data_IF_279427224607
#
_entry.id   IF_279427224607
#
_cell.length_a   1.000
_cell.length_b   1.000
_cell.length_c   1.000
_cell.angle_alpha   90.00
_cell.angle_beta   90.00
_cell.angle_gamma   90.00
#
_symmetry.space_group_name_H-M   'P 1'
#
loop_
_entity.id
_entity.type
_entity.pdbx_description
1 polymer ?
#
# COMPACT_ATOMS: atom_id res chain seq x y z
N UNK A 1 -14.91 -13.81 -18.18
CA UNK A 1 -13.71 -14.38 -16.95
C UNK A 1 -12.44 -13.37 -17.02
N UNK A 2 -12.45 -13.36 -18.63
CA UNK A 2 -11.09 -12.61 -19.37
C UNK A 2 -11.58 -12.07 -20.61
N UNK A 3 -11.15 -10.85 -20.59
CA UNK A 3 -10.96 -9.86 -22.33
C UNK A 3 -10.06 -9.81 -22.57
N UNK A 4 -9.62 -10.40 -24.10
CA UNK A 4 -8.23 -10.33 -24.17
C UNK A 4 -7.98 -9.91 -25.84
N UNK A 5 -7.92 -8.42 -26.34
CA UNK A 5 -7.33 -8.64 -27.59
C UNK A 5 -5.65 -8.06 -28.24
N UNK A 6 -5.64 -8.08 -29.57
CA UNK A 6 -4.43 -7.97 -29.74
C UNK A 6 -4.63 -6.59 -30.35
N UNK A 7 -3.13 -5.95 -30.10
CA UNK A 7 -2.86 -4.47 -30.75
C UNK A 7 -1.61 -4.00 -30.87
N UNK A 8 -1.55 -2.89 -31.49
CA UNK A 8 0.11 -2.72 -31.71
C UNK A 8 0.11 -1.13 -30.93
N UNK A 9 1.61 -1.42 -30.41
CA UNK A 9 2.02 -0.62 -29.40
C UNK A 9 2.17 1.11 -30.61
N UNK A 10 1.65 2.29 -30.29
CA UNK A 10 1.78 3.90 -30.73
C UNK A 10 2.60 4.39 -30.37
N UNK A 11 3.19 4.81 -29.28
CA UNK A 11 4.15 5.47 -28.51
C UNK A 11 3.96 4.67 -27.26
N UNK A 12 5.22 5.13 -26.10
CA UNK A 12 5.56 5.19 -25.02
C UNK A 12 5.66 6.31 -24.41
N UNK A 13 4.24 6.42 -23.92
CA UNK A 13 3.80 7.21 -22.40
C UNK A 13 5.12 7.93 -21.53
N UNK A 14 5.55 7.12 -20.96
CA UNK A 14 6.97 6.83 -20.04
C UNK A 14 7.28 5.55 -20.02
N UNK A 15 8.92 5.22 -19.32
CA UNK A 15 9.55 4.24 -19.26
C UNK A 15 10.41 4.12 -17.84
N UNK A 16 10.17 3.26 -17.08
CA UNK A 16 10.94 2.88 -15.67
C UNK A 16 11.50 1.77 -16.38
N UNK A 17 12.80 1.25 -15.54
CA UNK A 17 13.59 -0.22 -15.73
C UNK A 17 12.51 -1.35 -15.26
N UNK A 18 11.50 -1.20 -14.76
CA UNK A 18 10.61 -2.73 -14.73
C UNK A 18 9.09 -2.19 -15.11
N UNK A 19 8.86 -1.05 -15.48
CA UNK A 19 7.06 -0.72 -16.29
C UNK A 19 7.58 0.41 -17.35
N UNK A 20 6.62 -0.13 -18.16
CA UNK A 20 6.45 0.81 -19.41
C UNK A 20 4.92 1.32 -19.63
N UNK A 21 4.68 2.11 -19.47
CA UNK A 21 3.38 3.04 -20.04
C UNK A 21 3.13 3.49 -21.48
N UNK A 22 1.69 2.78 -21.93
CA UNK A 22 2.33 2.76 -23.35
C UNK A 22 0.73 3.40 -23.94
N UNK A 23 0.55 3.86 -25.27
CA UNK A 23 -0.57 3.92 -25.84
C UNK A 23 -0.76 2.66 -27.01
N UNK A 24 -2.07 1.57 -26.80
CA UNK A 24 -2.10 0.98 -28.46
C UNK A 24 -3.25 0.94 -28.85
N UNK A 25 -3.09 1.01 -30.22
CA UNK A 25 -4.20 0.50 -31.00
C UNK A 25 -5.04 -0.71 -31.17
N UNK A 26 -6.21 -0.60 -30.97
CA UNK A 26 -7.04 -1.89 -30.88
C UNK A 26 -7.63 -1.91 -31.96
N UNK A 27 -7.92 -1.95 -33.01
CA UNK A 27 -9.03 -2.07 -34.12
C UNK A 27 -9.34 -0.43 -34.52
N UNK A 28 -8.05 0.43 -34.44
CA UNK A 28 -8.38 1.58 -34.75
C UNK A 28 -8.82 2.69 -33.80
N UNK A 29 -8.81 2.33 -32.22
CA UNK A 29 -9.12 2.67 -30.98
C UNK A 29 -7.51 2.56 -30.22
N UNK A 30 -7.33 3.88 -30.07
CA UNK A 30 -5.90 4.04 -29.81
C UNK A 30 -6.50 3.96 -27.55
N UNK A 31 -6.02 3.26 -27.18
CA UNK A 31 -5.53 3.16 -25.73
C UNK A 31 -4.38 2.88 -24.69
N UNK A 32 -4.64 3.73 -23.50
CA UNK A 32 -3.68 3.55 -22.61
C UNK A 32 -3.05 1.92 -21.77
N UNK A 33 -2.37 1.50 -21.56
CA UNK A 33 -2.14 0.24 -21.15
C UNK A 33 -0.41 0.04 -20.54
N UNK A 34 -0.04 -0.48 -19.64
CA UNK A 34 1.15 -1.15 -19.19
C UNK A 34 1.66 -2.33 -18.78
N UNK A 35 2.80 -2.46 -19.46
CA UNK A 35 3.91 -3.40 -19.78
C UNK A 35 4.85 -3.27 -18.50
N UNK A 36 4.78 -4.64 -17.73
CA UNK A 36 5.77 -4.91 -16.94
C UNK A 36 6.79 -5.95 -17.25
N UNK A 37 7.66 -4.75 -17.90
CA UNK A 37 9.07 -5.47 -18.33
C UNK A 37 9.78 -6.62 -17.91
N UNK A 38 9.75 -7.38 -16.65
CA UNK A 38 10.39 -8.49 -16.27
C UNK A 38 9.24 -9.28 -16.69
N UNK A 39 8.12 -9.18 -16.56
CA UNK A 39 7.56 -9.98 -17.39
C UNK A 39 6.54 -10.55 -18.79
N UNK A 40 6.81 -9.38 -19.30
CA UNK A 40 6.39 -9.33 -20.75
C UNK A 40 7.46 -8.80 -22.03
N UNK A 41 8.79 -8.64 -21.34
CA UNK A 41 9.70 -8.12 -21.65
C UNK A 41 9.80 -6.56 -22.13
N UNK A 42 10.82 -5.46 -23.06
CA UNK A 42 10.75 -4.11 -23.64
C UNK A 42 9.89 -4.30 -24.37
N UNK A 43 9.76 -3.42 -24.29
CA UNK A 43 8.01 -3.20 -25.03
C UNK A 43 8.65 -1.88 -26.17
N UNK A 44 8.06 -1.83 -27.47
CA UNK A 44 8.34 -0.71 -28.35
C UNK A 44 7.17 -0.46 -29.01
N UNK A 45 7.50 0.71 -29.67
CA UNK A 45 6.73 1.42 -30.58
C UNK A 45 6.58 0.08 -31.99
N UNK A 46 5.38 -0.11 -32.28
CA UNK A 46 5.09 -1.04 -33.96
C UNK A 46 5.03 -2.65 -33.06
N UNK A 47 5.45 -2.06 -31.98
CA UNK A 47 5.26 -3.98 -30.98
C UNK A 47 3.69 -4.42 -31.51
N UNK A 48 3.30 -5.99 -31.68
CA UNK A 48 2.41 -6.36 -31.47
C UNK A 48 2.11 -7.34 -30.08
N UNK A 49 1.42 -6.65 -29.36
CA UNK A 49 1.03 -7.55 -28.44
C UNK A 49 -0.19 -7.52 -28.16
N UNK A 50 -0.76 -8.72 -26.98
CA UNK A 50 -1.56 -8.93 -26.61
C UNK A 50 -2.21 -8.62 -25.30
N UNK A 51 -3.21 -7.40 -25.11
CA UNK A 51 -4.01 -6.83 -23.69
C UNK A 51 -4.82 -7.15 -23.41
N UNK A 52 -5.25 -7.45 -21.86
CA UNK A 52 -6.71 -7.85 -20.84
C UNK A 52 -6.90 -6.01 -20.53
N UNK A 53 -8.07 -6.18 -21.38
CA UNK A 53 -9.40 -5.10 -21.16
C UNK A 53 -10.45 -5.38 -20.40
N UNK A 54 -10.27 -6.48 -19.54
CA UNK A 54 -11.68 -6.25 -18.65
C UNK A 54 -11.98 -6.01 -17.87
N UNK A 55 -11.39 -5.26 -16.72
CA UNK A 55 -11.43 -4.09 -15.98
C UNK A 55 -12.32 -2.85 -16.52
N UNK A 56 -11.11 -2.79 -17.76
CA UNK A 56 -12.06 -1.84 -18.66
C UNK A 56 -13.63 -2.04 -19.11
N UNK A 57 -13.85 -2.53 -19.51
CA UNK A 57 -14.86 -3.27 -20.00
C UNK A 57 -15.81 -3.10 -18.99
N UNK A 58 -15.74 -3.57 -17.89
CA UNK A 58 -16.31 -3.36 -16.86
C UNK A 58 -16.31 -2.25 -16.21
N UNK A 59 -15.63 -1.21 -16.79
CA UNK A 59 -16.08 0.21 -15.98
C UNK A 59 -15.34 0.77 -14.56
N UNK A 60 -14.37 -0.74 -14.83
CA UNK A 60 -13.48 -0.88 -13.13
C UNK A 60 -12.26 0.23 -13.12
N UNK A 61 -11.86 1.19 -11.83
CA UNK A 61 -11.24 1.94 -11.53
C UNK A 61 -9.63 1.42 -11.68
N UNK A 62 -8.92 1.21 -12.95
CA UNK A 62 -7.75 0.71 -13.59
C UNK A 62 -6.79 2.09 -13.17
N UNK A 63 -7.35 3.05 -12.82
CA UNK A 63 -6.70 4.26 -13.56
C UNK A 63 -6.84 4.43 -14.92
N UNK A 64 -7.32 3.85 -15.82
CA UNK A 64 -7.86 3.69 -16.86
C UNK A 64 -6.78 2.87 -17.99
N UNK A 65 -5.73 2.15 -17.58
CA UNK A 65 -4.88 1.07 -17.88
C UNK A 65 -5.35 -0.08 -18.33
N UNK A 66 -4.84 -0.49 -19.46
CA UNK A 66 -5.18 -2.13 -19.59
C UNK A 66 -3.77 -2.63 -19.43
N UNK A 67 -3.58 -3.91 -19.51
CA UNK A 67 -2.30 -4.79 -19.02
C UNK A 67 -1.84 -5.80 -20.13
N UNK A 68 -0.91 -5.33 -20.43
CA UNK A 68 -0.13 -6.35 -21.56
C UNK A 68 -0.04 -7.69 -20.62
N UNK A 69 -0.27 -8.99 -21.86
CA UNK A 69 0.16 -9.73 -21.13
C UNK A 69 0.90 -10.91 -22.13
N UNK A 70 1.25 -10.12 -22.85
CA UNK A 70 1.78 -10.94 -23.73
C UNK A 70 2.94 -9.91 -25.06
N UNK A 71 3.75 -9.85 -25.18
CA UNK A 71 4.48 -9.20 -26.64
C UNK A 71 4.86 -10.51 -27.43
N UNK A 72 4.37 -9.92 -28.97
CA UNK A 72 5.03 -11.17 -30.27
C UNK A 72 6.12 -10.84 -30.36
N UNK A 73 6.90 -10.05 -30.01
CA UNK A 73 8.41 -9.76 -30.38
C UNK A 73 9.13 -10.77 -29.71
N UNK A 74 8.98 -11.61 -28.78
CA UNK A 74 9.21 -12.70 -27.62
C UNK A 74 9.02 -13.97 -28.09
N UNK A 75 9.97 -15.01 -28.59
CA UNK A 75 9.29 -16.64 -28.63
C UNK A 75 9.64 -16.82 -27.25
N UNK A 76 10.31 -16.37 -25.88
CA UNK A 76 10.97 -16.79 -24.62
C UNK A 76 11.55 -15.76 -24.12
N UNK A 77 11.26 -15.36 -22.90
CA UNK A 77 11.75 -14.78 -22.65
C UNK A 77 12.40 -15.10 -20.66
N UNK A 78 13.33 -15.08 -19.84
CA UNK A 78 13.54 -15.52 -19.10
C UNK A 78 14.05 -14.57 -18.26
N UNK A 79 13.41 -14.35 -17.08
CA UNK A 79 13.36 -13.47 -16.06
C UNK A 79 13.74 -14.30 -14.74
N UNK A 80 14.21 -15.25 -14.76
CA UNK A 80 13.66 -16.35 -13.69
C UNK A 80 14.79 -15.84 -12.34
N UNK A 81 14.47 -15.79 -11.31
CA UNK A 81 15.26 -15.67 -10.19
C UNK A 81 15.80 -16.59 -8.97
N UNK A 82 17.09 -16.47 -8.43
CA UNK A 82 17.24 -17.48 -7.89
C UNK A 82 16.30 -18.15 -6.38
N UNK A 83 15.43 -17.48 -6.32
CA UNK A 83 14.79 -18.34 -5.42
C UNK A 83 13.62 -19.18 -6.14
N UNK A 84 12.83 -20.47 -4.89
CA UNK A 84 12.17 -21.21 -5.12
C UNK A 84 10.67 -20.82 -5.06
N UNK A 85 10.32 -19.05 -4.20
CA UNK A 85 8.86 -19.07 -3.57
C UNK A 85 8.28 -18.76 -5.37
N UNK A 86 6.79 -19.06 -5.27
CA UNK A 86 6.52 -18.30 -6.77
C UNK A 86 5.38 -17.74 -6.21
N UNK A 87 5.26 -16.64 -6.35
CA UNK A 87 4.15 -15.31 -6.69
C UNK A 87 2.92 -15.19 -8.07
N UNK A 88 1.84 -15.09 -7.49
CA UNK A 88 0.72 -15.40 -8.53
C UNK A 88 0.50 -17.36 -8.15
N UNK A 89 1.10 -17.58 -8.18
CA UNK A 89 1.14 -19.25 -7.72
C UNK A 89 -0.04 -19.89 -8.75
N UNK A 90 0.54 -20.69 -9.62
CA UNK A 90 -0.05 -21.70 -9.92
C UNK A 90 -1.03 -20.71 -11.21
N UNK A 91 -1.07 -19.19 -11.54
CA UNK A 91 -1.80 -18.83 -12.17
C UNK A 91 -0.68 -18.95 -13.82
N UNK A 92 -1.17 -18.47 -14.87
CA UNK A 92 -0.32 -18.58 -16.19
C UNK A 92 0.39 -17.15 -16.32
N UNK A 93 0.82 -16.17 -14.75
CA UNK A 93 1.04 -15.36 -15.04
C UNK A 93 2.16 -15.70 -13.50
N UNK A 94 2.53 -16.96 -13.37
CA UNK A 94 3.21 -16.93 -12.30
C UNK A 94 4.74 -16.57 -12.28
N UNK A 95 5.34 -16.16 -10.99
CA UNK A 95 6.62 -15.60 -11.19
C UNK A 95 7.40 -16.20 -9.86
N UNK A 96 9.05 -16.26 -10.25
CA UNK A 96 9.52 -16.90 -9.17
C UNK A 96 10.74 -15.74 -8.27
N UNK A 97 10.43 -15.85 -7.12
CA UNK A 97 11.21 -14.70 -6.33
C UNK A 97 12.20 -15.64 -5.18
N UNK A 98 13.10 -14.83 -4.84
CA UNK A 98 14.14 -15.11 -3.17
C UNK A 98 13.21 -14.49 -2.41
N UNK A 99 12.08 -15.28 -1.67
CA UNK A 99 11.46 -14.71 -0.81
C UNK A 99 12.86 -14.93 0.68
N UNK A 100 12.55 -13.81 1.67
CA UNK A 100 13.91 -13.23 3.02
C UNK A 100 14.06 -14.61 4.01
N UNK A 101 12.95 -15.62 3.81
CA UNK A 101 12.85 -16.45 4.84
C UNK A 101 13.33 -17.66 3.87
N UNK A 102 13.33 -17.75 2.77
CA UNK A 102 14.01 -19.39 1.89
C UNK A 102 15.35 -19.59 2.79
N UNK A 103 15.42 -21.16 2.51
CA UNK A 103 17.17 -21.42 2.79
C UNK A 103 17.86 -21.20 1.97
N UNK A 104 17.72 -20.79 0.86
CA UNK A 104 18.82 -20.18 -0.32
C UNK A 104 19.11 -18.54 0.30
N UNK A 105 18.46 -17.71 1.02
CA UNK A 105 18.55 -16.50 1.22
C UNK A 105 19.57 -16.57 1.93
N UNK A 106 20.50 -15.37 1.93
CA UNK A 106 21.58 -15.05 2.97
C UNK A 106 20.90 -14.73 4.37
N UNK A 107 19.49 -14.13 4.66
CA UNK A 107 19.05 -13.97 5.53
C UNK A 107 18.34 -14.95 6.25
N UNK A 108 18.41 -16.74 5.97
CA UNK A 108 17.37 -17.33 6.73
C UNK A 108 17.40 -17.64 8.32
N UNK A 109 18.57 -17.77 8.30
CA UNK A 109 19.05 -18.83 10.02
C UNK A 109 18.70 -16.94 11.43
N UNK A 110 17.87 -15.75 10.11
CA UNK A 110 17.54 -14.73 11.16
C UNK A 110 16.21 -14.75 11.28
N UNK A 111 15.47 -15.44 10.81
CA UNK A 111 14.01 -15.84 10.86
C UNK A 111 13.91 -16.79 12.41
N UNK A 112 15.05 -17.57 12.08
CA UNK A 112 14.97 -19.29 13.44
C UNK A 112 15.38 -18.62 14.48
N UNK A 113 16.24 -17.26 14.19
CA UNK A 113 16.57 -16.99 15.79
C UNK A 113 15.60 -15.61 15.93
N UNK A 114 14.97 -15.24 15.47
CA UNK A 114 14.05 -13.91 15.30
C UNK A 114 13.15 -14.17 16.76
N UNK A 115 13.44 -13.25 17.99
CA UNK A 115 12.82 -13.14 19.29
C UNK A 115 11.38 -12.57 19.20
N UNK A 116 11.80 -11.04 19.17
CA UNK A 116 10.27 -10.07 18.59
C UNK A 116 11.04 -9.14 18.05
N UNK A 117 9.78 -8.13 18.16
CA UNK A 117 10.01 -6.51 17.21
C UNK A 117 10.93 -5.66 18.16
N UNK A 118 10.94 -6.21 19.43
CA UNK A 118 11.14 -4.92 20.81
C UNK A 118 10.56 -3.94 20.73
N UNK A 119 8.90 -3.86 20.50
CA UNK A 119 8.11 -2.62 20.34
C UNK A 119 8.39 -1.53 19.32
N UNK A 120 9.42 -2.05 18.37
CA UNK A 120 8.99 -1.37 17.27
C UNK A 120 7.40 -0.74 16.40
N UNK A 121 7.30 0.37 16.31
CA UNK A 121 6.43 1.15 15.92
C UNK A 121 6.01 0.52 14.81
N UNK A 122 4.40 0.12 14.16
CA UNK A 122 4.24 -0.28 12.74
C UNK A 122 2.62 0.31 13.03
N UNK A 123 3.01 1.51 11.39
CA UNK A 123 1.58 2.51 11.60
C UNK A 123 0.97 1.47 10.35
N UNK A 124 -0.08 1.32 10.66
CA UNK A 124 -1.11 0.16 9.79
C UNK A 124 -2.42 1.04 9.29
N UNK A 125 -2.53 0.87 7.55
CA UNK A 125 -3.46 1.75 6.83
C UNK A 125 -3.91 1.07 6.29
N UNK A 126 -5.28 1.50 5.56
CA UNK A 126 -6.48 0.65 5.33
C UNK A 126 -6.27 0.79 3.50
N UNK A 127 -5.35 1.82 3.09
CA UNK A 127 -5.45 2.18 1.51
C UNK A 127 -4.10 2.29 1.74
N UNK A 128 -3.42 2.40 0.35
CA UNK A 128 -2.14 2.50 -0.59
C UNK A 128 -2.18 4.17 -0.73
N UNK A 129 -2.80 5.05 -0.58
CA UNK A 129 -3.18 6.16 -0.79
C UNK A 129 -2.47 6.85 0.45
N UNK A 130 -2.89 6.11 1.64
CA UNK A 130 -2.19 6.54 3.50
C UNK A 130 -0.53 6.84 3.11
N UNK A 131 0.38 5.63 2.05
CA UNK A 131 1.48 5.55 2.28
C UNK A 131 2.59 7.12 2.25
N UNK A 132 2.00 7.52 1.37
CA UNK A 132 3.07 9.13 1.30
C UNK A 132 2.66 10.08 2.18
N UNK A 133 1.70 10.70 2.48
CA UNK A 133 1.52 11.08 3.29
C UNK A 133 2.25 10.84 4.34
N UNK A 134 1.57 10.21 4.94
CA UNK A 134 1.92 9.78 6.08
C UNK A 134 4.05 9.17 6.32
N UNK A 135 4.44 8.26 5.37
CA UNK A 135 5.86 8.47 4.93
C UNK A 135 6.59 9.91 5.05
N UNK A 136 6.26 10.92 4.63
CA UNK A 136 6.61 12.59 4.33
C UNK A 136 6.53 13.10 5.79
N UNK A 137 5.34 13.13 6.19
CA UNK A 137 5.02 13.83 7.53
C UNK A 137 6.51 13.15 8.40
N UNK A 138 6.53 11.70 8.65
CA UNK A 138 6.96 10.96 9.34
C UNK A 138 9.05 11.60 9.20
N UNK A 139 9.12 11.13 7.66
CA UNK A 139 10.41 11.36 7.49
C UNK A 139 10.77 13.20 7.82
N UNK A 140 9.59 14.15 7.16
CA UNK A 140 10.11 15.53 7.94
C UNK A 140 10.28 15.61 9.51
N UNK A 141 9.49 14.83 10.34
CA UNK A 141 9.89 15.32 11.81
C UNK A 141 11.21 14.41 12.23
N UNK A 142 11.75 13.28 11.50
CA UNK A 142 12.63 12.21 11.74
C UNK A 142 13.28 12.17 10.52
N UNK A 143 14.04 12.99 10.13
CA UNK A 143 14.90 12.80 9.05
C UNK A 143 15.93 11.44 8.89
N UNK A 144 16.53 10.96 10.04
CA UNK A 144 17.24 9.91 10.49
C UNK A 144 16.52 8.74 10.42
N UNK A 145 14.80 8.70 10.65
CA UNK A 145 14.05 7.28 10.81
C UNK A 145 14.72 6.69 9.66
N UNK A 146 14.81 5.43 9.80
CA UNK A 146 14.87 4.35 8.46
C UNK A 146 13.21 3.67 8.46
N UNK A 147 12.62 3.70 7.30
CA UNK A 147 10.90 3.61 7.22
C UNK A 147 11.15 2.42 6.20
N UNK A 148 10.32 1.25 6.60
CA UNK A 148 10.05 0.51 5.64
C UNK A 148 8.78 0.52 5.19
N UNK A 149 8.32 0.10 4.31
CA UNK A 149 7.14 -0.06 3.41
C UNK A 149 6.46 -1.47 3.09
N UNK A 150 5.85 -2.03 4.18
CA UNK A 150 4.79 -3.32 3.83
C UNK A 150 3.95 -3.61 3.05
N UNK A 151 3.97 -4.10 1.63
CA UNK A 151 3.05 -3.76 0.93
C UNK A 151 2.57 -5.35 1.05
N UNK A 152 0.57 -5.35 1.32
CA UNK A 152 0.31 -6.51 1.32
C UNK A 152 -0.53 -6.70 0.01
N UNK A 153 -1.03 -8.17 -0.27
CA UNK A 153 -1.56 -8.56 -1.27
C UNK A 153 -3.10 -8.50 -1.51
N UNK A 154 -3.73 -7.79 -0.23
CA UNK A 154 -4.76 -7.38 -0.27
C UNK A 154 -5.50 -6.41 -1.51
N UNK A 155 -4.54 -5.94 -2.92
CA UNK A 155 -5.01 -5.62 -3.62
C UNK A 155 -3.89 -6.06 -4.80
N UNK A 156 -3.94 -5.95 -5.99
CA UNK A 156 -3.37 -7.24 -6.60
C UNK A 156 -2.32 -6.67 -7.76
N UNK A 157 -2.13 -5.19 -7.89
CA UNK A 157 -1.24 -4.51 -8.65
C UNK A 157 0.09 -4.49 -7.95
N UNK A 158 0.96 -5.06 -8.85
CA UNK A 158 2.69 -5.33 -8.48
C UNK A 158 2.87 -3.70 -8.03
N UNK A 159 4.28 -3.51 -6.97
CA UNK A 159 4.38 -2.47 -6.74
C UNK A 159 5.10 -1.67 -7.75
N UNK A 160 5.47 -1.99 -8.64
CA UNK A 160 6.21 -1.19 -9.84
C UNK A 160 5.19 -0.04 -10.44
N UNK A 161 4.10 -0.49 -10.50
CA UNK A 161 2.93 0.35 -11.09
C UNK A 161 2.99 1.55 -10.36
N UNK A 162 3.24 1.55 -9.01
CA UNK A 162 3.29 2.80 -7.56
C UNK A 162 4.19 3.63 -8.23
N UNK A 163 3.84 5.12 -9.11
CA UNK A 163 4.62 6.49 -9.04
C UNK A 163 5.00 6.69 -7.80
N UNK A 164 3.95 6.58 -6.67
CA UNK A 164 4.17 6.75 -5.06
C UNK A 164 5.59 6.06 -4.45
N UNK A 165 5.16 4.92 -5.05
CA UNK A 165 6.56 3.96 -4.26
C UNK A 165 8.01 4.60 -5.27
N UNK A 166 8.06 4.72 -6.07
CA UNK A 166 8.84 5.19 -7.09
C UNK A 166 9.31 6.68 -6.43
N UNK A 167 8.38 7.27 -6.32
CA UNK A 167 9.23 8.56 -5.75
C UNK A 167 9.46 9.07 -4.72
N UNK A 168 8.57 8.23 -3.33
CA UNK A 168 9.17 7.72 -2.00
C UNK A 168 10.62 7.49 -2.05
N UNK A 169 11.03 6.63 -2.70
CA UNK A 169 12.09 5.25 -2.73
C UNK A 169 13.57 6.61 -2.98
N UNK A 170 13.36 7.17 -4.70
CA UNK A 170 13.86 7.88 -5.01
C UNK A 170 14.19 9.59 -4.18
N UNK A 171 13.32 9.69 -3.19
CA UNK A 171 13.85 10.88 -2.36
C UNK A 171 14.88 10.49 -1.27
N UNK A 172 14.82 9.25 -1.05
CA UNK A 172 15.09 8.76 0.22
C UNK A 172 13.98 8.78 1.42
N UNK A 173 12.53 8.80 1.11
CA UNK A 173 11.65 8.74 2.39
C UNK A 173 10.95 7.54 3.05
N UNK A 174 11.20 6.63 2.12
CA UNK A 174 11.27 4.99 2.53
C UNK A 174 12.51 4.94 2.39
N UNK A 175 13.18 3.85 2.73
CA UNK A 175 14.36 2.77 2.74
C UNK A 175 14.07 1.88 1.97
N UNK A 176 13.14 1.10 2.45
CA UNK A 176 13.02 0.09 1.86
C UNK A 176 11.36 -0.45 2.20
N UNK A 177 10.91 -1.69 0.84
CA UNK A 177 9.68 -2.18 0.62
C UNK A 177 9.91 -3.81 0.81
N UNK A 178 9.17 -4.40 1.07
CA UNK A 178 8.93 -5.27 1.40
C UNK A 178 7.49 -5.73 0.82
N UNK A 179 7.22 -6.85 0.00
CA UNK A 179 5.68 -7.32 -0.52
C UNK A 179 5.39 -8.37 0.33
N UNK A 180 4.40 -8.77 0.37
CA UNK A 180 4.13 -10.08 1.48
C UNK A 180 2.98 -10.91 0.48
N UNK A 181 2.78 -12.04 1.05
CA UNK A 181 1.65 -12.77 -0.10
C UNK A 181 1.74 -12.91 -1.63
N UNK A 182 1.04 -12.71 -1.97
CA UNK A 182 0.85 -12.74 -3.64
C UNK A 182 1.37 -11.19 -4.12
N UNK A 183 1.59 -9.96 -3.12
CA UNK A 183 2.09 -8.88 -3.68
C UNK A 183 3.55 -8.91 -3.94
N UNK A 184 4.70 -8.51 -4.90
CA UNK A 184 5.93 -8.52 -5.42
C UNK A 184 6.35 -7.21 -6.49
N UNK A 185 7.51 -7.39 -6.32
CA UNK A 185 8.31 -6.45 -6.81
C UNK A 185 8.96 -5.52 -6.21
N UNK A 186 8.87 -5.86 -4.82
CA UNK A 186 9.90 -4.98 -3.36
C UNK A 186 10.94 -5.11 -3.52
N UNK A 187 12.07 -4.50 -3.06
CA UNK A 187 12.96 -4.33 -2.78
C UNK A 187 13.63 -6.15 -1.97
N UNK A 188 12.38 -6.53 -0.85
CA UNK A 188 12.49 -7.62 -0.13
C UNK A 188 11.41 -8.72 -0.57
N UNK A 189 11.13 -10.00 -0.69
CA UNK A 189 10.11 -10.69 -0.93
C UNK A 189 9.36 -11.70 0.53
N UNK A 190 8.67 -11.97 1.03
CA UNK A 190 8.31 -12.30 1.95
C UNK A 190 7.01 -13.36 1.53
N UNK A 191 6.63 -14.23 2.59
CA UNK A 191 5.75 -15.11 2.44
C UNK A 191 4.39 -14.67 2.72
N UNK A 192 5.05 -13.97 4.07
CA UNK A 192 3.15 -13.24 4.97
C UNK A 192 3.86 -12.00 5.82
N UNK A 193 2.57 -11.58 7.02
CA UNK A 193 2.92 -10.43 7.49
C UNK A 193 4.68 -10.73 8.52
N UNK A 194 4.17 -11.89 8.91
CA UNK A 194 5.38 -12.33 10.01
C UNK A 194 6.56 -12.25 9.69
N UNK A 195 6.81 -12.84 8.33
CA UNK A 195 8.01 -12.82 7.79
C UNK A 195 8.31 -11.45 7.50
N UNK A 196 7.55 -10.81 7.15
CA UNK A 196 7.69 -9.25 6.65
C UNK A 196 8.10 -8.13 7.51
N UNK A 197 7.37 -8.61 8.94
CA UNK A 197 7.85 -7.75 10.05
C UNK A 197 9.04 -7.93 10.92
N UNK A 198 9.81 -9.02 10.46
CA UNK A 198 11.35 -9.70 10.72
C UNK A 198 12.00 -9.77 10.21
N UNK A 199 11.87 -9.06 8.40
CA UNK A 199 12.40 -8.52 7.57
C UNK A 199 12.84 -7.10 7.63
N UNK A 200 11.69 -6.39 8.44
CA UNK A 200 11.93 -4.99 8.60
C UNK A 200 12.72 -4.59 9.53
N UNK A 201 12.71 -5.36 10.68
CA UNK A 201 13.25 -5.19 11.96
C UNK A 201 15.07 -5.31 11.91
N UNK A 202 14.91 -7.34 11.57
CA UNK A 202 16.33 -7.73 11.53
C UNK A 202 17.43 -7.37 10.23
N UNK A 203 16.69 -7.22 8.96
CA UNK A 203 17.06 -7.60 7.86
C UNK A 203 17.40 -5.73 7.53
N UNK A 204 16.04 -4.88 7.73
CA UNK A 204 16.16 -3.57 6.99
C UNK A 204 16.35 -2.57 8.25
N UNK A 205 16.99 -3.56 9.60
CA UNK A 205 16.37 -2.82 10.61
C UNK A 205 16.05 -1.31 10.70
N UNK A 206 15.11 -1.10 10.38
CA UNK A 206 13.78 -0.13 10.18
C UNK A 206 13.34 0.55 11.70
N UNK A 207 13.39 1.85 11.73
CA UNK A 207 12.69 2.18 13.18
C UNK A 207 11.61 2.10 13.20
N UNK A 208 11.00 1.97 12.21
CA UNK A 208 9.30 2.14 11.83
C UNK A 208 9.12 1.19 10.19
N UNK A 209 7.80 0.77 10.82
CA UNK A 209 7.47 -0.05 9.45
C UNK A 209 6.15 0.49 8.87
N UNK A 210 5.72 0.76 7.59
CA UNK A 210 4.40 1.33 7.22
C UNK A 210 3.83 0.08 6.34
N UNK A 211 2.74 -0.53 7.35
CA UNK A 211 1.77 -1.27 6.21
C UNK A 211 0.81 -0.98 5.69
N UNK A 212 0.72 -1.29 4.48
CA UNK A 212 -0.68 -0.81 3.68
C UNK A 212 -0.80 -1.86 2.30
N UNK A 213 -2.18 -1.76 2.08
CA UNK A 213 -2.09 -3.00 0.78
C UNK A 213 -1.69 -2.08 -0.37
N UNK A 214 -1.07 -2.33 -1.74
CA UNK A 214 -0.78 -2.22 -3.05
C UNK A 214 -1.68 -1.33 -3.80
N UNK A 215 -1.90 -0.86 -5.11
CA UNK A 215 -3.09 -0.62 -5.76
C UNK A 215 -3.66 -1.16 -6.24
N UNK A 216 -5.38 -0.81 -6.42
CA UNK A 216 -5.91 -1.93 -6.59
C UNK A 216 -7.07 -2.23 -5.41
N UNK A 217 -7.72 -1.70 -4.78
CA UNK A 217 -8.52 -1.80 -3.83
C UNK A 217 -9.59 -2.21 -4.44
N UNK A 218 -10.37 -3.62 -3.29
CA UNK A 218 -11.60 -3.63 -3.63
C UNK A 218 -12.60 -3.61 -2.55
N UNK A 219 -13.96 -3.43 -3.06
CA UNK A 219 -15.16 -3.25 -1.98
C UNK A 219 -16.35 -3.51 -2.50
N UNK A 220 -17.31 -4.49 -2.14
CA UNK A 220 -18.78 -5.03 -2.68
C UNK A 220 -19.28 -3.95 -1.94
N UNK A 221 -19.07 -3.13 -1.10
CA UNK A 221 -20.15 -2.38 0.09
C UNK A 221 -20.94 -3.40 1.07
N UNK A 222 -20.46 -4.65 1.16
CA UNK A 222 -20.98 -5.64 2.47
C UNK A 222 -19.80 -5.47 3.59
N UNK A 223 -20.33 -5.52 5.20
CA UNK A 223 -19.89 -5.52 6.01
C UNK A 223 -18.41 -5.92 5.84
N UNK A 224 -18.04 -7.40 5.36
CA UNK A 224 -16.81 -7.69 5.21
C UNK A 224 -15.84 -7.71 3.76
N UNK A 225 -16.96 -7.36 3.19
CA UNK A 225 -16.28 -7.70 1.86
C UNK A 225 -15.19 -6.35 1.15
N UNK A 226 -14.31 -6.04 1.33
CA UNK A 226 -13.25 -4.87 1.34
C UNK A 226 -11.71 -5.21 1.47
N UNK A 227 -10.99 -5.04 1.12
CA UNK A 227 -9.21 -5.26 0.87
C UNK A 227 -8.92 -4.89 2.32
N UNK A 228 -9.12 -4.12 2.68
CA UNK A 228 -8.78 -3.35 4.03
C UNK A 228 -9.11 -3.93 5.33
N UNK A 229 -9.91 -5.23 5.50
CA UNK A 229 -10.03 -5.54 6.13
C UNK A 229 -8.99 -6.58 7.00
N UNK A 230 -7.48 -6.62 6.01
CA UNK A 230 -6.39 -7.26 6.19
C UNK A 230 -5.88 -6.42 7.60
N UNK A 231 -6.04 -5.00 7.72
CA UNK A 231 -5.86 -4.66 9.52
C UNK A 231 -5.38 -5.48 10.35
N UNK A 232 -7.19 -5.92 10.60
CA UNK A 232 -7.22 -6.53 11.48
C UNK A 232 -6.11 -7.89 12.31
N UNK A 233 -5.97 -8.56 11.12
CA UNK A 233 -5.13 -9.49 11.35
C UNK A 233 -3.88 -9.01 11.06
N UNK A 234 -3.14 -8.01 10.59
CA UNK A 234 -2.20 -7.43 10.32
C UNK A 234 -1.94 -7.14 12.04
N UNK A 235 -2.62 -6.71 12.37
CA UNK A 235 -2.26 -5.73 14.13
C UNK A 235 -2.61 -6.77 14.95
N UNK A 236 -3.03 -8.01 14.94
CA UNK A 236 -2.82 -9.22 15.89
C UNK A 236 -1.78 -9.81 15.59
N UNK A 237 -0.87 -9.67 14.35
CA UNK A 237 0.61 -10.14 14.41
C UNK A 237 1.45 -9.48 14.99
N UNK A 238 1.34 -7.77 14.83
CA UNK A 238 2.23 -7.02 15.34
C UNK A 238 2.68 -7.53 16.63
N UNK A 239 1.54 -7.61 17.33
CA UNK A 239 1.01 -7.81 18.62
C UNK A 239 1.80 -9.14 19.06
N UNK A 240 1.34 -9.92 18.40
CA UNK A 240 1.76 -11.50 18.54
C UNK A 240 3.52 -11.51 18.20
N UNK A 241 4.03 -10.37 17.97
CA UNK A 241 5.77 -10.54 17.88
C UNK A 241 6.40 -8.98 18.47
N UNK A 242 5.83 -8.67 19.74
CA UNK A 242 5.11 -7.86 20.50
C UNK A 242 6.19 -6.17 19.81
N UNK A 243 5.48 -6.33 18.70
CA UNK A 243 5.72 -4.61 18.12
C UNK A 243 4.54 -3.55 18.62
N UNK A 244 4.82 -2.49 18.58
CA UNK A 244 3.44 -1.55 18.93
C UNK A 244 2.57 -1.19 17.65
N UNK A 245 1.68 -1.77 17.68
CA UNK A 245 0.55 -0.65 16.48
C UNK A 245 0.35 -0.01 16.33
N UNK A 246 -0.07 0.55 15.26
CA UNK A 246 -0.44 1.91 15.18
C UNK A 246 -1.46 1.91 14.33
N UNK A 247 -2.54 2.52 14.21
CA UNK A 247 -4.01 2.13 13.42
C UNK A 247 -4.08 3.76 12.93
N UNK A 248 -4.25 3.97 11.64
CA UNK A 248 -4.45 4.99 10.64
C UNK A 248 -6.45 5.23 10.33
N UNK A 249 -7.12 5.81 11.30
CA UNK A 249 -8.69 5.48 10.96
C UNK A 249 -8.71 6.23 9.48
N UNK A 250 -9.73 5.68 9.07
CA UNK A 250 -10.26 6.20 7.69
C UNK A 250 -11.56 7.38 8.27
N UNK A 251 -11.12 8.47 7.91
CA UNK A 251 -12.23 9.78 8.36
C UNK A 251 -12.05 10.02 7.07
N UNK A 252 -13.59 10.66 6.88
CA UNK A 252 -14.18 10.86 5.53
C UNK A 252 -15.27 11.49 6.23
N UNK A 253 -15.26 12.97 5.51
CA UNK A 253 -16.78 13.84 5.58
C UNK A 253 -17.64 13.90 4.57
N UNK A 254 -16.69 13.51 3.37
CA UNK A 254 -16.97 14.22 1.83
C UNK A 254 -17.58 13.18 1.12
N UNK A 255 -17.96 11.97 1.65
CA UNK A 255 -18.69 10.52 1.26
C UNK A 255 -19.80 11.27 1.41
N UNK A 256 -20.79 10.08 0.34
CA UNK A 256 -22.49 10.97 0.31
C UNK A 256 -23.18 10.02 1.29
N UNK A 257 -22.56 9.03 1.40
CA UNK A 257 -23.18 7.48 1.96
C UNK A 257 -23.05 8.04 3.85
N UNK A 258 -24.64 8.05 4.60
CA UNK A 258 -24.02 7.70 5.99
C UNK A 258 -23.10 7.52 6.71
N UNK A 259 -22.84 5.89 6.54
CA UNK A 259 -22.16 5.08 7.39
C UNK A 259 -20.82 5.67 7.12
N UNK A 260 -20.32 6.45 6.03
CA UNK A 260 -18.93 7.01 6.16
C UNK A 260 -18.55 8.39 6.08
N UNK A 261 -19.21 8.82 6.76
CA UNK A 261 -19.06 10.35 7.44
C UNK A 261 -18.39 10.03 8.69
N UNK A 262 -17.69 11.18 8.71
CA UNK A 262 -16.94 10.65 10.37
C UNK A 262 -16.43 9.51 10.53
N UNK A 263 -15.39 8.75 11.86
CA UNK A 263 -14.83 7.59 11.14
C UNK A 263 -15.82 6.55 10.52
N UNK A 264 -15.19 5.67 9.60
CA UNK A 264 -15.71 5.16 8.43
C UNK A 264 -16.00 3.51 8.73
N UNK A 265 -17.18 2.75 8.52
CA UNK A 265 -17.41 1.94 8.91
C UNK A 265 -16.14 0.85 8.58
N UNK A 266 -15.65 0.60 7.79
CA UNK A 266 -14.69 0.00 7.70
C UNK A 266 -13.30 -0.06 8.80
N UNK A 267 -13.18 0.77 9.76
CA UNK A 267 -12.21 1.35 10.72
C UNK A 267 -13.16 0.77 11.52
N UNK A 268 -14.20 0.53 12.22
CA UNK A 268 -15.13 0.23 13.09
C UNK A 268 -15.23 -1.64 12.58
N UNK A 269 -15.36 -2.11 11.58
CA UNK A 269 -15.32 -3.01 11.55
C UNK A 269 -14.05 -4.18 11.69
N UNK A 270 -12.82 -3.59 11.02
CA UNK A 270 -11.81 -4.00 11.69
C UNK A 270 -11.56 -4.01 13.17
N UNK A 271 -11.78 -2.87 13.67
CA UNK A 271 -11.83 -2.88 15.23
C UNK A 271 -12.34 -4.17 16.30
N UNK A 272 -13.83 -4.28 15.32
CA UNK A 272 -14.75 -5.64 16.11
C UNK A 272 -13.92 -6.68 16.00
N UNK A 273 -13.18 -6.92 14.55
CA UNK A 273 -12.06 -8.21 14.56
C UNK A 273 -11.04 -8.44 14.77
N UNK A 274 -10.81 -7.44 15.51
CA UNK A 274 -9.54 -7.43 16.89
C UNK A 274 -9.72 -8.61 17.75
N UNK A 275 -8.74 -9.37 17.99
CA UNK A 275 -8.33 -10.27 18.79
C UNK A 275 -7.62 -9.46 19.86
N UNK A 276 -6.81 -8.54 19.45
CA UNK A 276 -5.52 -7.65 20.25
C UNK A 276 -6.47 -6.26 20.30
N UNK A 277 -5.26 -5.40 21.28
CA UNK A 277 -5.54 -3.87 20.98
C UNK A 277 -4.73 -3.40 20.12
N UNK A 278 -5.10 -1.92 19.63
CA UNK A 278 -4.08 -1.11 19.13
C UNK A 278 -4.06 0.37 19.48
N UNK A 279 -3.22 1.15 19.01
CA UNK A 279 -3.08 2.81 19.13
C UNK A 279 -4.19 2.96 17.81
N UNK A 280 -4.75 3.97 18.41
CA UNK A 280 -5.66 4.36 16.99
C UNK A 280 -5.61 5.88 17.13
N UNK A 281 -4.63 6.44 16.01
CA UNK A 281 -4.48 8.22 16.10
C UNK A 281 -5.47 8.65 15.45
N UNK A 282 -6.35 9.65 15.80
CA UNK A 282 -7.62 10.42 15.78
C UNK A 282 -6.85 11.92 15.60
N UNK A 283 -6.78 12.37 14.53
CA UNK A 283 -7.23 13.95 14.18
C UNK A 283 -7.31 14.72 15.31
N UNK A 284 -7.58 15.89 15.83
CA UNK A 284 -8.26 16.92 16.31
C UNK A 284 -8.90 17.55 15.16
N UNK A 285 -10.08 17.96 15.29
CA UNK A 285 -10.56 18.50 14.68
C UNK A 285 -11.41 19.53 14.70
N UNK A 286 -12.35 20.24 13.85
CA UNK A 286 -12.66 22.17 14.77
C UNK A 286 -14.35 21.69 14.06
N UNK A 287 -15.17 21.89 15.36
CA UNK A 287 -16.18 22.37 14.91
C UNK A 287 -17.21 21.33 15.47
N UNK A 288 -18.19 21.30 14.46
CA UNK A 288 -19.38 20.30 14.24
C UNK A 288 -18.82 18.60 13.48
N UNK A 289 -17.86 18.55 13.10
CA UNK A 289 -16.91 17.45 12.84
C UNK A 289 -16.21 16.92 14.24
N UNK A 290 -15.65 17.33 15.11
CA UNK A 290 -15.23 16.83 16.25
C UNK A 290 -16.46 16.30 17.19
N UNK A 291 -17.54 17.05 17.16
CA UNK A 291 -18.71 16.47 17.91
C UNK A 291 -19.06 15.52 17.47
N UNK A 292 -19.09 15.01 15.98
CA UNK A 292 -19.48 13.98 15.54
C UNK A 292 -18.69 12.73 15.69
N UNK A 293 -17.31 13.01 15.12
CA UNK A 293 -16.27 12.10 16.13
C UNK A 293 -16.15 11.47 17.54
N UNK A 294 -16.58 12.65 18.12
CA UNK A 294 -16.90 12.29 19.75
C UNK A 294 -18.06 11.23 19.71
N UNK A 295 -18.90 11.99 19.55
CA UNK A 295 -20.32 10.38 19.00
C UNK A 295 -20.16 9.56 18.87
N UNK A 296 -19.44 9.30 17.79
CA UNK A 296 -19.27 7.91 17.30
C UNK A 296 -18.33 6.95 18.17
N UNK A 297 -17.16 7.63 18.86
CA UNK A 297 -16.17 6.96 19.95
C UNK A 297 -17.13 6.49 20.89
N UNK A 298 -17.97 7.36 21.44
CA UNK A 298 -19.20 6.98 22.88
C UNK A 298 -19.84 6.12 22.06
N UNK A 299 -20.93 6.30 21.67
CA UNK A 299 -22.09 5.17 20.92
C UNK A 299 -21.64 3.84 20.55
N UNK A 300 -19.97 3.48 20.16
CA UNK A 300 -19.90 2.12 19.71
C UNK A 300 -18.66 2.07 20.76
N UNK A 301 -19.37 0.65 21.22
CA UNK A 301 -18.48 -0.26 22.08
C UNK A 301 -17.12 -0.98 21.48
N UNK A 302 -17.09 -1.12 19.97
CA UNK A 302 -15.69 -1.57 19.48
C UNK A 302 -14.98 -0.70 19.69
N UNK A 303 -14.92 0.86 19.94
CA UNK A 303 -13.72 1.73 20.38
C UNK A 303 -13.24 1.44 21.94
N UNK A 304 -14.07 0.49 22.68
CA UNK A 304 -13.44 -0.18 23.74
C UNK A 304 -12.25 -0.86 24.33
N UNK A 305 -11.97 -1.29 22.80
CA UNK A 305 -10.92 -2.72 22.18
C UNK A 305 -9.85 -1.62 22.24
N UNK A 306 -9.42 -0.22 21.88
CA UNK A 306 -8.49 0.53 21.79
C UNK A 306 -8.27 1.21 22.04
N UNK A 307 -6.72 1.58 22.24
CA UNK A 307 -5.90 2.87 22.85
C UNK A 307 -6.17 4.05 21.80
N UNK A 308 -7.12 5.07 22.15
CA UNK A 308 -7.44 6.11 21.52
C UNK A 308 -6.76 7.68 21.68
N UNK A 309 -5.91 8.07 21.10
CA UNK A 309 -4.78 9.31 20.98
C UNK A 309 -5.44 10.11 20.41
N UNK A 310 -5.59 11.54 20.50
CA UNK A 310 -5.85 12.79 20.18
C UNK A 310 -4.96 13.48 19.29
N UNK A 311 -4.59 14.03 18.33
CA UNK A 311 -3.42 14.47 17.82
C UNK A 311 -3.68 15.38 16.68
N UNK A 312 -3.13 16.87 17.35
CA UNK A 312 -3.15 18.33 16.07
C UNK A 312 -2.62 17.75 15.00
N UNK A 313 -3.10 17.64 13.75
CA UNK A 313 -2.74 17.62 12.47
C UNK A 313 -1.88 18.87 11.97
N UNK A 314 -2.10 20.15 12.26
CA UNK A 314 -1.47 21.36 11.91
C UNK A 314 0.00 20.82 10.82
N UNK A 315 0.84 20.62 12.01
CA UNK A 315 2.56 20.80 11.17
C UNK A 315 2.65 19.49 10.42
N UNK A 316 1.71 18.57 10.26
CA UNK A 316 1.55 17.29 8.98
C UNK A 316 0.91 18.17 8.02
N UNK A 317 -0.14 18.88 8.32
CA UNK A 317 -1.29 19.49 7.31
C UNK A 317 -0.35 20.53 6.50
N UNK A 318 0.48 21.22 7.63
CA UNK A 318 1.31 22.41 6.91
C UNK A 318 2.38 21.71 5.77
N UNK A 319 3.11 20.54 6.58
CA UNK A 319 4.37 19.77 5.48
C UNK A 319 3.77 19.30 4.21
N UNK A 320 2.46 18.88 4.15
CA UNK A 320 1.52 18.29 3.16
C UNK A 320 1.69 19.39 2.36
N UNK A 321 0.83 20.24 2.38
CA UNK A 321 0.36 21.40 1.14
C UNK A 321 1.75 21.95 1.00
N UNK A 322 2.95 22.06 1.74
CA UNK A 322 4.44 22.15 0.93
C UNK A 322 5.17 21.68 -0.08
N UNK A 323 4.62 20.23 -0.17
CA UNK A 323 5.59 19.29 -1.23
C UNK A 323 4.51 19.51 -2.74
N UNK A 324 5.67 19.98 -3.44
CA UNK A 324 4.62 20.31 -4.81
C UNK A 324 5.29 19.72 -6.11
N UNK A 325 5.59 18.65 -6.14
CA UNK A 325 6.45 17.26 -6.75
C UNK A 325 5.52 15.86 -6.32
N UNK A 326 4.93 15.98 -6.09
CA UNK A 326 3.94 14.83 -5.82
C UNK A 326 2.19 15.34 -5.09
N UNK A 327 1.13 14.95 -6.01
CA UNK A 327 -0.13 14.88 -6.06
C UNK A 327 -0.88 13.92 -5.17
N UNK A 328 -1.29 14.39 -3.77
CA UNK A 328 -1.73 13.73 -2.59
C UNK A 328 -2.95 13.33 -3.60
N UNK A 329 -3.70 12.38 -3.79
CA UNK A 329 -5.27 12.16 -3.80
C UNK A 329 -5.86 10.31 -3.17
N UNK A 330 -6.67 10.68 -3.05
CA UNK A 330 -7.04 9.05 -2.59
C UNK A 330 -8.86 8.91 -2.89
N UNK A 331 -8.95 8.56 -3.57
CA UNK A 331 -10.24 7.80 -4.41
C UNK A 331 -10.72 9.33 -5.53
N UNK A 332 -10.14 9.44 -5.84
CA UNK A 332 -9.81 10.99 -7.17
C UNK A 332 -9.88 12.23 -6.21
N UNK A 333 -10.01 12.01 -4.85
CA UNK A 333 -10.17 13.59 -4.16
C UNK A 333 -8.94 14.11 -3.68
N UNK A 334 -8.38 15.36 -3.82
CA UNK A 334 -6.87 15.86 -3.25
C UNK A 334 -6.89 16.33 -1.96
N UNK A 335 -5.86 17.03 -1.58
CA UNK A 335 -5.68 17.04 0.48
C UNK A 335 -6.74 18.01 0.34
N UNK A 336 -7.55 18.92 -0.64
CA UNK A 336 -8.74 19.87 0.01
C UNK A 336 -9.78 19.24 -0.29
N UNK A 337 -9.74 18.55 -0.73
CA UNK A 337 -11.31 17.60 -0.81
C UNK A 337 -11.26 16.43 0.39
N UNK A 338 -10.28 15.96 0.38
CA UNK A 338 -10.55 14.89 1.85
C UNK A 338 -9.70 15.33 2.84
N UNK A 339 -9.37 16.72 3.32
CA UNK A 339 -8.52 17.23 4.63
C UNK A 339 -8.45 16.05 5.87
N UNK A 340 -9.69 15.76 6.03
CA UNK A 340 -9.48 14.53 7.82
C UNK A 340 -9.13 13.24 7.00
N UNK A 341 -9.31 12.32 6.23
CA UNK A 341 -7.99 11.45 5.12
C UNK A 341 -6.49 11.97 5.68
N UNK A 342 -6.34 12.63 5.13
CA UNK A 342 -4.68 13.06 5.34
C UNK A 342 -4.04 13.71 6.71
N UNK A 343 -5.32 14.40 7.32
CA UNK A 343 -5.11 15.02 9.19
C UNK A 343 -5.07 13.77 9.43
N UNK A 344 -5.33 12.42 8.95
CA UNK A 344 -5.81 11.11 10.17
C UNK A 344 -4.08 10.25 9.72
N UNK A 345 -3.39 10.26 8.52
CA UNK A 345 -2.51 10.00 8.34
C UNK A 345 -1.28 10.75 9.04
N UNK A 346 -1.22 12.03 8.50
CA UNK A 346 -0.62 13.21 9.31
C UNK A 346 -0.60 12.77 10.99
N UNK A 347 -1.39 12.72 11.47
CA UNK A 347 -1.53 12.55 13.10
C UNK A 347 -0.40 11.28 13.23
N UNK A 348 -1.19 9.88 12.70
CA UNK A 348 -0.30 9.25 13.17
C UNK A 348 1.19 8.94 12.83
N UNK A 349 1.54 9.75 11.76
CA UNK A 349 2.90 10.30 11.26
C UNK A 349 3.49 10.85 12.88
N UNK A 350 3.15 11.77 13.10
CA UNK A 350 3.29 12.57 14.10
C UNK A 350 3.29 12.10 16.32
N UNK A 351 2.53 11.16 15.72
CA UNK A 351 2.65 9.97 17.11
C UNK A 351 3.77 9.13 16.90
N UNK A 352 3.59 8.58 15.98
CA UNK A 352 4.76 7.63 15.71
C UNK A 352 6.46 8.57 15.98
N UNK A 353 6.24 9.45 15.31
CA UNK A 353 7.80 10.50 15.37
C UNK A 353 8.31 10.44 16.64
N UNK A 354 7.38 10.72 17.65
CA UNK A 354 7.12 10.80 19.36
C UNK A 354 7.81 9.44 20.16
N UNK A 355 7.82 8.48 19.32
CA UNK A 355 8.03 7.37 19.96
C UNK A 355 9.44 6.80 19.47
N UNK A 356 10.08 7.16 18.58
CA UNK A 356 11.32 7.48 17.85
C UNK A 356 12.44 7.84 18.47
N UNK A 357 11.80 8.26 19.67
CA UNK A 357 13.05 9.18 20.83
C UNK A 357 13.76 10.37 20.29
N UNK A 358 14.77 11.63 20.48
CA UNK A 358 15.07 12.51 19.78
C UNK A 358 16.18 12.22 19.16
N UNK A 359 16.18 12.98 17.68
CA UNK A 359 17.45 13.18 16.94
C UNK A 359 18.53 13.12 17.34
#
# INVERSE_FOLDING_TARGET
MIFINKGIVKNIISRRDDISFVEIDVDGVTTKAINYNEITGEINVDDVVYINQTARNLNLGTGGYDFVILNTKYDNINSQKIGHIMKLRYTPMQINVLSVEEQDSPYHDMFNNFKDLDGMPVIVGELHSMLAPTAIVLKKLKPSAKIAYIMSDSACLPISFSNTVSYLKEKNIIDSTITMGHAFGGDFESVNIYSSLICAKEIVKSDVAIVAMGPGIVGTGTKYGFSGIDQASIIDAINKLKGNPILIPRISFNDKRKRHIGISHHTVTVIELLNSSCNMIIPTLKNEKQLILEKQLKENHAFDKVNKYFIDPKIASDILLGVKDLKFTTMGRTINEEKEFFDACGAAAIYCSKLLGID
#
